data_IF_699042523974
#
_entry.id   IF_699042523974
#
_cell.length_a   1.000
_cell.length_b   1.000
_cell.length_c   1.000
_cell.angle_alpha   90.00
_cell.angle_beta   90.00
_cell.angle_gamma   90.00
#
_symmetry.space_group_name_H-M   'P 1'
#
loop_
_entity.id
_entity.type
_entity.pdbx_description
1 polymer ?
#
# COMPACT_ATOMS: atom_id res chain seq x y z
N UNK A 1 -36.60 12.60 -23.46
CA UNK A 1 -35.25 12.54 -22.69
C UNK A 1 -33.84 12.92 -23.80
N UNK A 2 -33.46 14.01 -23.55
CA UNK A 2 -32.34 14.56 -23.94
C UNK A 2 -31.67 13.52 -24.55
N UNK A 3 -30.82 12.73 -25.49
CA UNK A 3 -30.20 11.82 -26.19
C UNK A 3 -28.79 12.44 -25.62
N UNK A 4 -28.06 12.04 -25.02
CA UNK A 4 -26.84 12.34 -25.08
C UNK A 4 -25.81 13.33 -25.69
N UNK A 5 -26.22 14.40 -25.75
CA UNK A 5 -25.29 15.64 -26.20
C UNK A 5 -23.76 15.05 -26.50
N UNK A 6 -23.60 14.97 -27.62
CA UNK A 6 -22.00 14.82 -27.61
C UNK A 6 -20.72 15.45 -27.19
N UNK A 7 -21.13 17.03 -27.45
CA UNK A 7 -20.48 17.65 -26.53
C UNK A 7 -20.61 17.94 -24.95
N UNK A 8 -21.45 17.43 -24.28
CA UNK A 8 -21.25 17.46 -23.10
C UNK A 8 -20.60 15.86 -22.84
N UNK A 9 -20.68 15.11 -23.34
CA UNK A 9 -19.61 13.79 -23.07
C UNK A 9 -18.31 14.53 -23.15
N UNK A 10 -17.94 15.00 -24.20
CA UNK A 10 -16.50 15.60 -24.42
C UNK A 10 -15.86 16.21 -23.55
N UNK A 11 -16.72 17.17 -23.11
CA UNK A 11 -16.44 18.28 -22.09
C UNK A 11 -16.15 17.25 -20.79
N UNK A 12 -17.15 16.46 -20.34
CA UNK A 12 -17.01 15.55 -19.00
C UNK A 12 -15.78 14.74 -19.67
N UNK A 13 -15.31 14.55 -20.22
CA UNK A 13 -13.82 13.62 -20.44
C UNK A 13 -12.60 14.41 -20.37
N UNK A 14 -12.77 15.55 -21.02
CA UNK A 14 -11.86 16.58 -20.90
C UNK A 14 -11.55 17.01 -19.12
N UNK A 15 -12.38 17.31 -18.39
CA UNK A 15 -12.32 17.45 -16.61
C UNK A 15 -12.13 16.58 -16.53
N UNK A 16 -12.31 15.35 -16.59
CA UNK A 16 -11.85 14.08 -15.86
C UNK A 16 -10.79 13.83 -16.40
N UNK A 17 -10.31 14.03 -17.14
CA UNK A 17 -8.63 14.09 -18.01
C UNK A 17 -7.75 14.79 -16.96
N UNK A 18 -8.07 16.09 -16.84
CA UNK A 18 -7.51 17.07 -16.12
C UNK A 18 -7.77 17.02 -14.77
N UNK A 19 -8.42 16.39 -14.13
CA UNK A 19 -8.57 16.04 -12.61
C UNK A 19 -7.33 14.88 -12.63
N UNK A 20 -7.32 13.75 -13.18
CA UNK A 20 -6.23 12.76 -13.25
C UNK A 20 -4.91 13.02 -13.57
N UNK A 21 -4.88 14.06 -14.10
CA UNK A 21 -3.84 14.53 -14.65
C UNK A 21 -2.97 15.60 -13.47
N UNK A 22 -3.84 16.40 -13.00
CA UNK A 22 -3.54 17.32 -11.59
C UNK A 22 -3.40 16.15 -10.26
N UNK A 23 -3.90 14.99 -10.05
CA UNK A 23 -3.78 13.82 -9.64
C UNK A 23 -2.70 13.13 -9.60
N UNK A 24 -1.74 12.83 -10.78
CA UNK A 24 -0.71 12.67 -11.11
C UNK A 24 0.30 12.81 -10.46
N UNK A 25 0.37 14.60 -11.24
CA UNK A 25 1.29 15.42 -10.70
C UNK A 25 1.58 15.44 -8.67
N UNK A 26 0.09 15.57 -8.07
CA UNK A 26 0.08 15.63 -6.60
C UNK A 26 0.72 14.37 -6.47
N UNK A 27 0.82 13.22 -6.65
CA UNK A 27 1.11 11.72 -6.39
C UNK A 27 2.56 11.47 -6.57
N UNK A 28 2.91 11.70 -7.75
CA UNK A 28 4.60 12.21 -8.23
C UNK A 28 5.17 12.87 -7.27
N UNK A 29 4.61 14.10 -6.97
CA UNK A 29 5.68 14.79 -5.67
C UNK A 29 5.48 13.85 -4.50
N UNK A 30 4.35 13.52 -4.15
CA UNK A 30 4.14 12.61 -2.26
C UNK A 30 5.46 11.79 -2.58
N UNK A 31 5.35 10.73 -3.86
CA UNK A 31 6.50 9.73 -4.18
C UNK A 31 7.71 10.14 -4.16
N UNK A 32 8.05 11.35 -4.71
CA UNK A 32 9.81 11.98 -4.33
C UNK A 32 9.75 12.20 -3.08
N UNK A 33 9.16 12.96 -2.37
CA UNK A 33 9.54 13.57 -1.08
C UNK A 33 9.35 12.66 -0.16
N UNK A 34 8.82 11.09 -0.12
CA UNK A 34 8.71 10.14 0.39
C UNK A 34 10.49 9.57 0.28
N UNK A 35 10.19 9.32 -1.11
CA UNK A 35 12.02 8.75 -1.75
C UNK A 35 13.17 9.09 -0.87
N UNK A 36 13.11 10.60 -0.94
CA UNK A 36 13.98 11.34 -0.42
C UNK A 36 14.32 12.05 1.29
N UNK A 37 13.11 11.24 1.81
CA UNK A 37 13.20 11.55 3.35
C UNK A 37 13.73 10.11 3.47
N UNK A 38 13.00 8.85 2.92
CA UNK A 38 13.71 7.84 2.80
C UNK A 38 15.36 7.31 2.81
N UNK A 39 15.74 8.45 1.74
CA UNK A 39 17.54 8.42 1.17
C UNK A 39 17.95 9.10 2.31
N UNK A 40 17.44 10.08 3.10
CA UNK A 40 18.15 10.74 4.30
C UNK A 40 18.02 10.25 5.26
N UNK A 41 17.09 9.62 6.07
CA UNK A 41 17.04 8.59 6.85
C UNK A 41 17.85 7.20 6.81
N UNK A 42 18.21 6.76 5.39
CA UNK A 42 19.17 5.54 5.12
C UNK A 42 20.93 5.94 5.77
N UNK A 43 20.81 7.11 5.29
CA UNK A 43 22.07 7.61 5.30
C UNK A 43 22.53 7.85 6.54
N UNK A 44 21.39 8.06 7.78
CA UNK A 44 21.73 8.94 8.98
C UNK A 44 21.56 7.31 9.88
N UNK A 45 22.71 7.62 10.64
CA UNK A 45 23.17 6.43 11.61
C UNK A 45 22.88 6.46 12.68
N UNK A 46 22.13 7.90 13.03
CA UNK A 46 21.00 7.65 14.25
C UNK A 46 19.80 6.72 14.22
N UNK A 47 19.21 6.73 13.03
CA UNK A 47 17.91 5.87 12.81
C UNK A 47 18.71 4.02 13.21
N UNK A 48 17.46 3.89 14.16
CA UNK A 48 17.79 2.57 14.05
C UNK A 48 17.38 1.48 13.06
N UNK A 49 18.42 0.63 12.83
CA UNK A 49 17.90 -0.33 11.99
C UNK A 49 18.66 0.20 10.49
N UNK A 50 19.36 1.18 10.06
CA UNK A 50 20.17 1.60 9.42
C UNK A 50 21.03 0.64 8.72
N UNK A 51 21.10 0.41 7.70
CA UNK A 51 22.41 -0.30 6.93
C UNK A 51 23.52 0.64 7.64
N UNK A 52 24.76 -0.01 7.59
CA UNK A 52 26.82 0.68 7.99
C UNK A 52 25.85 1.37 6.72
N UNK A 53 27.18 2.64 7.11
CA UNK A 53 27.89 3.44 5.96
C UNK A 53 28.43 2.21 5.08
N UNK A 54 28.18 2.51 3.41
CA UNK A 54 28.94 1.51 2.26
C UNK A 54 30.54 2.15 2.83
N UNK A 55 31.46 2.26 3.99
CA UNK A 55 32.45 2.52 3.65
C UNK A 55 33.31 2.52 5.01
N UNK A 56 32.56 1.92 6.52
CA UNK A 56 32.86 1.71 7.51
C UNK A 56 33.09 0.24 7.75
N UNK A 57 32.62 -0.85 6.80
CA UNK A 57 32.97 -2.32 7.39
C UNK A 57 32.50 -2.74 6.05
N UNK A 58 33.88 -3.66 5.76
CA UNK A 58 33.51 -4.60 4.99
C UNK A 58 32.23 -5.61 4.95
N UNK A 59 31.30 -6.00 3.78
CA UNK A 59 30.87 -7.01 3.79
C UNK A 59 29.19 -6.89 3.60
N UNK A 60 28.94 -6.10 3.14
CA UNK A 60 27.50 -5.87 2.32
C UNK A 60 26.81 -6.93 1.52
N UNK A 61 27.34 -8.21 1.42
CA UNK A 61 27.01 -9.08 0.23
C UNK A 61 26.19 -9.80 0.79
N UNK A 62 25.07 -9.80 1.79
CA UNK A 62 24.41 -10.90 2.06
C UNK A 62 22.82 -10.27 1.91
N UNK A 63 22.84 -9.50 1.94
CA UNK A 63 21.10 -8.70 1.71
C UNK A 63 19.96 -9.13 0.53
N UNK A 64 20.98 -9.94 -0.17
CA UNK A 64 20.41 -10.17 -1.73
C UNK A 64 19.93 -11.85 -1.71
N UNK A 65 20.25 -12.34 -0.09
CA UNK A 65 19.54 -13.55 -0.50
C UNK A 65 17.94 -13.68 0.60
N UNK A 66 17.35 -13.50 0.38
CA UNK A 66 16.55 -13.58 0.44
C UNK A 66 15.85 -15.19 -0.43
N UNK A 67 15.38 -15.88 0.15
CA UNK A 67 14.93 -16.94 -0.82
C UNK A 67 13.32 -16.72 -1.31
N UNK A 68 12.96 -16.51 -2.34
CA UNK A 68 11.96 -15.84 -2.99
C UNK A 68 10.96 -16.97 -2.07
N UNK A 69 9.98 -17.02 -1.25
CA UNK A 69 8.87 -17.40 -0.66
C UNK A 69 8.43 -18.37 -2.02
N UNK A 70 8.64 -19.75 -1.79
CA UNK A 70 8.36 -20.85 -2.49
C UNK A 70 6.29 -20.66 -2.63
N UNK A 71 6.31 -20.33 -4.44
CA UNK A 71 4.61 -20.41 -4.77
C UNK A 71 3.92 -21.70 -3.76
N UNK A 72 2.86 -21.14 -3.45
CA UNK A 72 1.93 -22.77 -2.90
C UNK A 72 1.49 -23.22 -4.59
N UNK A 73 1.79 -24.89 -4.19
CA UNK A 73 1.74 -25.35 -5.64
C UNK A 73 0.40 -25.18 -6.35
N UNK A 74 0.58 -24.89 -7.58
CA UNK A 74 -0.59 -24.64 -8.31
C UNK A 74 -1.45 -25.72 -8.30
N UNK A 75 -3.00 -25.81 -8.27
CA UNK A 75 -3.48 -26.73 -7.87
C UNK A 75 -4.53 -27.08 -6.20
N UNK A 76 -4.42 -26.37 -5.45
CA UNK A 76 -5.32 -26.17 -4.40
C UNK A 76 -6.74 -24.63 -5.26
N UNK A 77 -7.64 -25.63 -6.27
CA UNK A 77 -8.93 -24.94 -5.67
C UNK A 77 -9.67 -24.87 -4.65
N UNK A 78 -10.80 -23.93 -4.56
CA UNK A 78 -11.32 -23.78 -3.17
C UNK A 78 -12.22 -24.95 -2.85
N UNK A 79 -11.51 -25.67 -1.96
CA UNK A 79 -12.38 -26.82 -0.95
C UNK A 79 -13.59 -26.03 -0.26
N UNK A 80 -14.43 -25.83 -0.33
CA UNK A 80 -15.93 -25.57 0.41
C UNK A 80 -15.48 -26.74 0.97
N UNK A 81 -15.19 -25.90 2.75
CA UNK A 81 -16.18 -27.07 3.70
C UNK A 81 -16.54 -26.19 4.58
N UNK A 82 -17.87 -25.93 4.74
CA UNK A 82 -19.10 -25.79 5.37
C UNK A 82 -18.59 -26.82 6.69
N UNK A 83 -18.56 -26.16 7.49
CA UNK A 83 -19.65 -25.66 9.15
C UNK A 83 -19.15 -25.30 10.34
N UNK A 84 -19.92 -25.10 11.26
CA UNK A 84 -19.86 -23.70 11.76
C UNK A 84 -19.71 -24.01 13.36
N UNK A 85 -18.99 -22.67 13.88
CA UNK A 85 -19.09 -22.48 15.14
C UNK A 85 -19.90 -21.12 15.96
N UNK A 86 -21.18 -20.99 15.72
CA UNK A 86 -21.98 -20.16 16.96
C UNK A 86 -21.28 -20.08 17.91
N UNK A 87 -20.15 -19.36 18.52
CA UNK A 87 -20.04 -18.77 19.69
C UNK A 87 -21.27 -17.77 20.45
N UNK A 88 -21.95 -18.17 20.81
CA UNK A 88 -23.04 -17.49 21.68
C UNK A 88 -22.39 -16.56 22.68
N UNK A 89 -22.72 -15.46 23.47
CA UNK A 89 -22.78 -15.00 24.75
C UNK A 89 -21.80 -13.44 24.59
N UNK A 90 -21.96 -12.82 24.40
CA UNK A 90 -22.85 -11.78 24.86
C UNK A 90 -23.10 -10.02 25.19
N UNK A 91 -23.90 -9.37 24.42
CA UNK A 91 -23.87 -7.89 24.91
C UNK A 91 -24.37 -7.59 26.41
N UNK A 92 -24.39 -6.61 27.25
CA UNK A 92 -23.35 -5.42 26.60
C UNK A 92 -22.66 -4.86 28.34
N UNK A 93 -21.54 -5.09 28.63
CA UNK A 93 -21.73 -4.08 29.99
C UNK A 93 -21.22 -2.58 29.83
N UNK A 94 -22.39 -1.46 29.84
CA UNK A 94 -22.59 -0.72 29.92
C UNK A 94 -22.74 -0.27 31.38
N UNK A 95 -21.43 0.17 31.89
CA UNK A 95 -21.79 0.35 33.23
C UNK A 95 -21.12 2.20 33.39
N UNK A 96 -21.78 2.85 33.45
CA UNK A 96 -21.92 4.20 33.74
C UNK A 96 -21.26 4.44 35.34
N UNK A 97 -20.16 5.52 35.32
CA UNK A 97 -19.64 5.73 37.06
C UNK A 97 -19.26 7.49 36.45
N UNK A 98 -20.29 7.95 37.03
CA UNK A 98 -19.75 9.54 37.78
C UNK A 98 -21.66 9.72 37.85
#
# INVERSE_FOLDING_TARGET
MPENDPGELADQREREADRLEQRGEALEGDVENVRQDWERKRADQGVPGAPPREGDGAEAEDARSSPAPEAPPEGAGPSAAETPAEGAGGPPADTLDD
#
